data_IF_652611309782
#
_entry.id   IF_652611309782
#
_cell.length_a   1.000
_cell.length_b   1.000
_cell.length_c   1.000
_cell.angle_alpha   90.00
_cell.angle_beta   90.00
_cell.angle_gamma   90.00
#
_symmetry.space_group_name_H-M   'P 1'
#
loop_
_entity.id
_entity.type
_entity.pdbx_description
1 polymer ?
#
# COMPACT_ATOMS: atom_id res chain seq x y z
N UNK A 1 7.67 8.87 1.02
CA UNK A 1 6.00 7.64 1.42
C UNK A 1 4.95 8.22 0.50
N UNK A 2 4.72 7.75 -0.55
CA UNK A 2 3.57 8.16 -1.42
C UNK A 2 2.39 8.04 -0.94
N UNK A 3 1.16 8.90 -0.26
CA UNK A 3 -0.16 8.84 0.21
C UNK A 3 -1.00 9.37 -1.34
N UNK A 4 -0.01 9.35 -2.81
CA UNK A 4 -1.11 9.65 -3.61
C UNK A 4 -0.33 8.95 -4.72
N UNK A 5 -1.00 8.43 -5.74
CA UNK A 5 0.19 7.06 -6.90
C UNK A 5 -1.04 7.83 -8.17
N UNK A 6 -0.10 6.99 -9.24
CA UNK A 6 -0.86 7.06 -10.49
C UNK A 6 -0.83 5.37 -10.86
N UNK A 7 -2.11 4.85 -11.14
CA UNK A 7 -2.24 3.66 -11.64
C UNK A 7 -3.47 3.66 -12.86
N UNK A 8 -2.35 3.10 -14.12
CA UNK A 8 -3.70 3.57 -15.16
C UNK A 8 -3.94 4.74 -15.68
N UNK A 9 -5.44 5.13 -15.49
CA UNK A 9 -5.96 6.40 -16.52
C UNK A 9 -6.23 7.01 -14.86
N UNK A 10 -6.12 6.72 -13.59
CA UNK A 10 -6.68 6.89 -12.58
C UNK A 10 -5.49 7.49 -11.66
N UNK A 11 -6.00 8.20 -10.81
CA UNK A 11 -5.11 8.68 -9.59
C UNK A 11 -5.97 8.32 -8.19
N UNK A 12 -4.89 7.50 -7.28
CA UNK A 12 -5.42 7.03 -6.55
C UNK A 12 -4.90 7.77 -5.25
N UNK A 13 -5.47 7.96 -3.60
CA UNK A 13 -4.68 8.52 -2.98
C UNK A 13 -5.67 7.86 -1.34
N UNK A 14 -5.06 8.47 -0.92
CA UNK A 14 -5.62 8.20 0.76
C UNK A 14 -5.81 9.65 1.02
N UNK A 15 -6.86 9.55 1.74
CA UNK A 15 -7.41 10.94 2.91
C UNK A 15 -7.52 10.31 4.01
N UNK A 16 -6.43 11.15 5.01
CA UNK A 16 -6.14 11.00 6.15
C UNK A 16 -6.84 11.21 7.22
N UNK A 17 -7.84 12.08 6.73
CA UNK A 17 -8.59 12.80 7.76
C UNK A 17 -9.76 11.52 8.06
N UNK A 18 -10.54 11.31 6.58
CA UNK A 18 -11.19 10.09 6.98
C UNK A 18 -11.28 8.94 6.99
N UNK A 19 -9.64 8.12 6.27
CA UNK A 19 -9.00 7.12 6.27
C UNK A 19 -9.87 6.75 5.35
N UNK A 20 -9.59 7.25 3.84
CA UNK A 20 -10.60 6.72 2.75
C UNK A 20 -9.47 6.44 1.82
N UNK A 21 -10.09 5.17 0.89
CA UNK A 21 -9.26 5.60 -0.23
C UNK A 21 -10.09 6.18 -1.88
N UNK A 22 -9.70 7.22 -2.56
CA UNK A 22 -10.24 8.36 -3.21
C UNK A 22 -9.56 8.04 -4.21
N UNK A 23 -10.41 8.13 -5.65
CA UNK A 23 -9.56 8.57 -6.69
C UNK A 23 -10.08 9.36 -7.57
N UNK A 24 -9.49 9.90 -8.37
CA UNK A 24 -9.65 10.60 -9.45
C UNK A 24 -9.59 10.41 -11.34
N UNK A 25 -10.32 10.68 -12.24
CA UNK A 25 -9.96 10.37 -13.23
C UNK A 25 -9.85 11.58 -13.90
N UNK A 26 -10.06 12.61 -13.42
CA UNK A 26 -9.57 14.17 -14.47
C UNK A 26 -8.38 14.53 -14.12
N UNK A 27 -7.15 13.98 -13.15
CA UNK A 27 -5.90 14.35 -13.20
C UNK A 27 -6.09 15.34 -11.58
N UNK A 28 -6.84 14.70 -11.25
CA UNK A 28 -7.17 15.29 -9.36
C UNK A 28 -8.04 16.69 -9.23
N UNK A 29 -8.67 16.68 -10.43
CA UNK A 29 -9.05 17.95 -10.15
C UNK A 29 -10.58 17.62 -8.99
N UNK A 30 -11.00 16.77 -9.14
CA UNK A 30 -12.31 15.79 -8.59
C UNK A 30 -11.78 14.47 -8.01
N UNK A 31 -12.41 14.04 -6.57
CA UNK A 31 -12.20 13.22 -6.10
C UNK A 31 -13.45 12.18 -5.59
N UNK A 32 -13.55 11.15 -5.67
CA UNK A 32 -14.74 10.29 -5.06
C UNK A 32 -13.66 9.09 -4.16
N UNK A 33 -14.91 8.87 -3.38
CA UNK A 33 -14.58 7.86 -2.26
C UNK A 33 -14.84 6.66 -3.23
N UNK A 34 -13.48 6.06 -3.02
CA UNK A 34 -13.73 4.05 -3.41
C UNK A 34 -13.48 3.24 -2.22
N UNK A 35 -13.06 3.31 -1.28
CA UNK A 35 -12.85 2.52 -0.32
C UNK A 35 -13.38 3.21 1.14
N UNK A 36 -14.00 3.25 1.59
CA UNK A 36 -14.59 3.89 2.81
C UNK A 36 -14.23 2.67 4.33
N UNK A 37 -13.92 1.27 3.95
CA UNK A 37 -13.62 0.36 5.26
C UNK A 37 -12.85 0.73 6.23
N UNK A 38 -12.77 0.11 7.24
CA UNK A 38 -12.28 0.49 8.47
C UNK A 38 -11.36 -1.29 8.51
N UNK A 39 -11.81 -2.00 8.16
CA UNK A 39 -11.60 -3.40 8.34
C UNK A 39 -9.69 -3.50 7.68
N UNK A 40 -9.10 -2.96 6.86
CA UNK A 40 -7.74 -2.76 6.59
C UNK A 40 -7.24 -2.19 7.49
N UNK A 41 -7.36 -1.51 8.65
CA UNK A 41 -6.87 -0.32 9.56
C UNK A 41 -6.46 0.96 9.06
N UNK A 42 -5.81 1.86 9.53
CA UNK A 42 -5.21 3.07 9.14
C UNK A 42 -4.36 3.18 7.55
N UNK A 43 -4.62 3.39 6.56
CA UNK A 43 -3.88 3.59 5.32
C UNK A 43 -3.14 4.52 5.64
N UNK A 44 -1.37 3.96 5.49
CA UNK A 44 -0.39 5.05 5.80
C UNK A 44 0.35 5.32 4.22
N UNK A 45 0.56 4.47 3.42
CA UNK A 45 1.49 4.30 2.25
C UNK A 45 0.78 3.39 1.28
N UNK A 46 0.83 3.63 -0.04
CA UNK A 46 0.31 3.21 -1.24
C UNK A 46 1.85 2.71 -2.39
N UNK A 47 1.75 1.83 -2.95
CA UNK A 47 2.80 1.40 -3.73
C UNK A 47 2.08 0.51 -5.27
N UNK A 48 2.43 1.51 -6.49
CA UNK A 48 1.35 0.32 -7.52
C UNK A 48 2.72 -0.31 -7.35
N UNK A 49 2.27 -2.05 -8.04
CA UNK A 49 3.44 -3.02 -7.90
C UNK A 49 2.78 -4.31 -8.70
N UNK A 50 3.18 -4.18 -10.09
CA UNK A 50 2.20 -4.40 -11.06
C UNK A 50 1.26 -4.77 -11.53
N UNK A 51 -0.02 -5.13 -11.63
CA UNK A 51 -1.34 -5.14 -11.76
C UNK A 51 -2.11 -4.90 -10.33
N UNK A 52 -1.43 -4.76 -8.96
CA UNK A 52 -1.85 -4.73 -7.89
C UNK A 52 -1.50 -3.08 -7.55
N UNK A 53 -2.34 -2.92 -6.51
CA UNK A 53 -1.80 -1.92 -5.21
C UNK A 53 -1.09 -2.28 -4.36
N UNK A 54 -0.48 -2.19 -3.34
CA UNK A 54 0.07 -2.37 -2.01
C UNK A 54 -0.42 -1.57 -0.69
N UNK A 55 -0.12 -1.26 0.18
CA UNK A 55 -0.55 -0.55 1.34
C UNK A 55 -0.21 -1.09 2.55
N UNK A 56 0.69 0.16 3.35
CA UNK A 56 1.34 0.00 4.41
C UNK A 56 -0.14 0.35 4.83
N UNK A 57 -0.99 -0.58 6.14
CA UNK A 57 -1.86 -0.04 6.93
C UNK A 57 -1.51 -0.41 8.55
N UNK A 58 -1.90 0.38 9.50
CA UNK A 58 -1.81 0.05 11.09
C UNK A 58 -1.74 -1.38 11.28
N UNK A 59 -2.51 -2.33 10.56
CA UNK A 59 -2.28 -3.96 10.66
C UNK A 59 -1.58 -4.46 9.63
N UNK A 60 -0.96 -4.20 9.04
CA UNK A 60 0.07 -4.75 8.10
C UNK A 60 0.13 -4.03 6.62
N UNK A 61 0.45 -5.38 5.42
CA UNK A 61 0.42 -4.92 4.17
C UNK A 61 -0.44 -5.85 3.57
N UNK A 62 -1.48 -4.70 3.08
CA UNK A 62 -2.57 -5.55 2.31
C UNK A 62 -2.52 -4.92 0.68
N UNK A 63 -2.95 -5.52 0.08
CA UNK A 63 -3.55 -5.08 -1.28
C UNK A 63 -4.53 -5.35 -1.77
N UNK A 64 -4.38 -4.65 -3.36
CA UNK A 64 -5.96 -4.80 -4.24
C UNK A 64 -5.75 -5.18 -5.76
N UNK A 65 -6.66 -5.95 -5.73
CA UNK A 65 -6.67 -5.94 -7.65
C UNK A 65 -7.55 -5.46 -7.89
N UNK A 66 -8.05 -4.62 -7.63
CA UNK A 66 -9.60 -3.46 -7.98
C UNK A 66 -9.26 -2.25 -8.20
N UNK A 67 -7.83 -1.75 -7.74
CA UNK A 67 -7.86 -0.30 -7.90
C UNK A 67 -7.66 0.62 -6.62
N UNK A 68 -8.14 -0.31 -5.54
CA UNK A 68 -8.35 0.25 -4.26
C UNK A 68 -9.52 0.11 -3.77
N UNK A 69 -10.73 -0.44 -4.67
CA UNK A 69 -12.13 -0.73 -3.82
C UNK A 69 -12.01 -1.75 -2.82
N UNK A 70 -11.02 -2.91 -3.08
CA UNK A 70 -11.14 -3.98 -1.61
C UNK A 70 -10.04 -4.52 -1.49
N UNK A 71 -9.62 -4.31 -0.12
CA UNK A 71 -8.20 -5.05 0.15
C UNK A 71 -8.23 -5.93 0.81
N UNK A 72 -7.34 -6.70 0.84
CA UNK A 72 -6.95 -7.97 1.10
C UNK A 72 -6.07 -7.84 2.39
N UNK A 73 -5.58 -9.45 3.14
CA UNK A 73 -4.38 -8.81 3.88
C UNK A 73 -3.56 -9.65 2.82
N UNK A 74 -2.22 -9.31 2.95
CA UNK A 74 -1.13 -10.43 2.36
C UNK A 74 -0.28 -9.99 3.43
N UNK A 75 0.53 -9.40 4.62
CA UNK A 75 0.83 -9.89 5.72
C UNK A 75 0.89 -9.18 6.94
N UNK A 76 0.52 -9.77 7.99
CA UNK A 76 0.12 -8.93 9.16
C UNK A 76 0.89 -9.21 10.16
N UNK A 77 2.67 -10.02 9.85
CA UNK A 77 3.31 -10.70 10.43
C UNK A 77 3.84 -9.38 10.99
N UNK A 78 4.42 -9.46 12.59
CA UNK A 78 5.37 -8.03 12.75
C UNK A 78 6.75 -8.84 12.92
N UNK A 79 6.83 -9.59 12.47
CA UNK A 79 8.46 -10.64 12.59
C UNK A 79 9.53 -9.25 12.00
N UNK A 80 9.07 -8.63 11.26
CA UNK A 80 10.27 -7.77 10.06
C UNK A 80 9.88 -5.97 10.97
N UNK A 81 9.35 -6.01 12.12
CA UNK A 81 8.94 -4.92 12.62
C UNK A 81 7.54 -4.08 11.80
N UNK A 82 7.57 -2.66 12.37
CA UNK A 82 6.22 -1.95 11.84
C UNK A 82 7.18 -1.55 10.43
N UNK A 83 5.71 -1.54 9.80
CA UNK A 83 6.48 -1.21 8.19
C UNK A 83 6.32 0.65 8.28
N UNK A 84 7.33 0.83 7.45
CA UNK A 84 7.27 2.49 7.41
C UNK A 84 7.02 2.84 5.88
N UNK A 85 7.97 2.46 5.22
CA UNK A 85 7.93 2.73 3.66
C UNK A 85 8.28 1.21 2.65
N UNK A 86 7.29 1.33 1.68
CA UNK A 86 7.48 0.23 0.23
C UNK A 86 8.16 1.26 -0.49
N UNK A 87 8.80 0.15 -1.63
CA UNK A 87 9.83 0.41 -2.54
C UNK A 87 9.78 -0.46 -3.57
N UNK A 88 9.77 -0.37 -4.78
CA UNK A 88 9.46 -1.83 -6.06
C UNK A 88 11.31 -1.26 -6.47
N UNK A 89 12.17 -2.74 -5.81
CA UNK A 89 13.09 -2.87 -6.71
C UNK A 89 13.53 -3.61 -7.88
N UNK A 90 11.77 -3.55 -8.62
CA UNK A 90 12.33 -4.56 -9.87
C UNK A 90 11.36 -6.06 -9.51
N UNK A 91 12.92 -6.94 -9.37
CA UNK A 91 12.33 -8.18 -9.07
C UNK A 91 11.94 -8.18 -7.67
N UNK A 92 12.40 -7.96 -6.65
CA UNK A 92 11.95 -7.64 -5.36
C UNK A 92 11.20 -6.19 -5.06
N UNK A 93 10.45 -6.25 -3.84
CA UNK A 93 9.70 -5.85 -3.13
C UNK A 93 10.98 -5.63 -1.78
N UNK A 94 10.68 -3.71 -1.83
CA UNK A 94 11.60 -3.71 -0.46
C UNK A 94 10.98 -2.61 0.72
N UNK A 95 11.37 -2.97 1.70
CA UNK A 95 10.14 -1.88 2.52
C UNK A 95 11.52 -1.74 3.77
N UNK A 96 11.48 -0.46 4.22
CA UNK A 96 11.49 0.18 5.11
C UNK A 96 11.35 -0.31 6.40
N UNK A 97 11.45 -1.06 7.67
CA UNK A 97 11.01 -1.44 8.61
C UNK A 97 11.81 -0.72 10.26
N UNK A 98 10.96 -0.71 11.24
CA UNK A 98 11.54 -0.22 12.36
C UNK A 98 12.63 -1.48 13.09
N UNK A 99 12.93 -2.48 12.21
CA UNK A 99 14.06 -3.13 12.40
C UNK A 99 14.84 -3.43 11.45
N UNK A 100 14.77 -2.56 10.08
CA UNK A 100 16.04 -2.22 9.40
C UNK A 100 15.43 -2.16 7.69
N UNK A 101 16.23 -2.66 6.77
CA UNK A 101 15.61 -3.00 5.64
C UNK A 101 15.58 -4.44 4.87
N UNK A 102 14.29 -4.67 4.45
CA UNK A 102 13.65 -6.05 3.91
C UNK A 102 13.59 -6.19 2.55
N UNK A 103 13.20 -7.30 2.53
CA UNK A 103 13.02 -7.62 0.89
C UNK A 103 12.04 -8.57 0.78
N UNK A 104 11.27 -8.71 -0.22
CA UNK A 104 9.86 -9.74 -0.55
C UNK A 104 10.31 -10.44 -1.96
N UNK A 105 10.06 -11.50 -2.71
CA UNK A 105 10.02 -12.15 -3.65
C UNK A 105 8.76 -12.68 -3.70
N UNK A 106 7.72 -12.78 -3.00
CA UNK A 106 6.56 -13.25 -2.72
C UNK A 106 5.47 -12.02 -2.89
N UNK A 107 5.80 -10.85 -3.10
CA UNK A 107 4.77 -9.55 -3.22
C UNK A 107 4.38 -9.13 -2.46
N UNK A 108 4.98 -9.46 -1.28
CA UNK A 108 5.17 -8.77 0.44
C UNK A 108 4.31 -9.91 1.02
N UNK A 109 4.14 -10.77 0.62
CA UNK A 109 3.71 -11.89 1.49
C UNK A 109 4.88 -12.18 2.08
N UNK A 110 5.50 -12.50 2.18
CA UNK A 110 7.04 -12.97 3.57
C UNK A 110 8.05 -11.99 3.27
N UNK A 111 8.46 -11.50 4.49
CA UNK A 111 9.92 -10.57 4.56
C UNK A 111 11.34 -10.93 4.82
N UNK A 112 12.51 -10.84 3.94
CA UNK A 112 13.58 -11.27 4.57
C UNK A 112 14.47 -9.94 5.27
N UNK A 113 15.69 -10.16 6.03
CA UNK A 113 16.01 -8.98 6.50
C UNK A 113 17.38 -8.84 5.57
N UNK A 114 17.92 -7.84 4.99
CA UNK A 114 18.77 -7.49 3.65
C UNK A 114 19.81 -6.55 4.67
N UNK A 115 19.57 -6.10 5.73
CA UNK A 115 20.77 -5.83 6.70
C UNK A 115 20.06 -4.96 8.10
#
# INVERSE_FOLDING_TARGET
MPQMISFGSEMIRINPAKNHIEFSTNSGRSWNTRCSSTSSGTFMDLLPYGNEILAITSKGIYYSTNKGGSWNNRCTSTSAGTFLSLMDGGKELLAQTSKGLYYSTNKGGSWYKRN
#
